data_IF_403425241398
#
_entry.id   IF_403425241398
#
_cell.length_a   1.000
_cell.length_b   1.000
_cell.length_c   1.000
_cell.angle_alpha   90.00
_cell.angle_beta   90.00
_cell.angle_gamma   90.00
#
_symmetry.space_group_name_H-M   'P 1'
#
loop_
_entity.id
_entity.type
_entity.pdbx_description
1 polymer ?
#
# COMPACT_ATOMS: atom_id res chain seq x y z
N UNK A 1 -7.19 -17.07 19.43
CA UNK A 1 -5.80 -16.32 18.65
C UNK A 1 -5.39 -15.64 19.10
N UNK A 2 -4.61 -15.48 19.96
CA UNK A 2 -3.21 -14.38 19.61
C UNK A 2 -2.51 -13.77 18.93
N UNK A 3 -3.73 -12.66 18.26
CA UNK A 3 -2.83 -11.88 17.27
C UNK A 3 -1.32 -11.67 16.97
N UNK A 4 -0.51 -12.19 16.85
CA UNK A 4 1.15 -12.09 16.54
C UNK A 4 0.98 -10.70 16.22
N UNK A 5 0.41 -9.92 15.36
CA UNK A 5 0.32 -8.45 14.88
C UNK A 5 0.80 -7.80 15.57
N UNK A 6 -0.04 -7.69 16.63
CA UNK A 6 0.09 -6.52 17.80
C UNK A 6 1.32 -6.37 18.53
N UNK A 7 2.71 -7.40 18.09
CA UNK A 7 4.34 -6.92 18.39
C UNK A 7 4.51 -6.13 17.55
N UNK A 8 4.29 -5.87 16.34
CA UNK A 8 4.98 -5.03 14.87
C UNK A 8 4.25 -3.52 15.03
N UNK A 9 2.97 -3.38 16.07
CA UNK A 9 2.22 -2.22 15.81
C UNK A 9 3.85 -1.09 16.70
N UNK A 10 3.92 -0.15 15.71
CA UNK A 10 4.38 0.85 16.54
C UNK A 10 3.95 1.68 17.78
N UNK A 11 4.98 1.51 18.76
CA UNK A 11 3.92 2.27 20.15
C UNK A 11 3.38 3.66 19.59
N UNK A 12 2.50 4.04 20.00
CA UNK A 12 1.41 4.67 20.47
C UNK A 12 1.94 6.15 21.15
N UNK A 13 2.61 7.08 20.02
CA UNK A 13 3.12 7.91 20.67
C UNK A 13 1.73 8.77 21.14
N UNK A 14 1.21 9.24 22.26
CA UNK A 14 0.69 10.17 22.46
C UNK A 14 1.05 11.42 22.60
N UNK A 15 0.88 12.59 21.97
CA UNK A 15 0.54 13.82 22.59
C UNK A 15 0.28 14.74 20.84
N UNK A 16 -0.80 14.97 20.88
CA UNK A 16 -0.95 16.35 19.98
C UNK A 16 -1.85 15.83 18.85
N UNK A 17 -2.86 16.25 19.28
CA UNK A 17 -3.80 16.45 18.45
C UNK A 17 -4.08 17.23 16.98
N UNK A 18 -3.19 16.33 15.87
CA UNK A 18 -3.48 16.87 14.75
C UNK A 18 -3.88 15.39 14.07
N UNK A 19 -4.59 15.42 13.23
CA UNK A 19 -5.28 14.08 12.43
C UNK A 19 -4.20 14.02 11.84
N UNK A 20 -2.98 13.45 12.15
CA UNK A 20 -2.28 12.53 11.52
C UNK A 20 -2.25 11.42 10.65
N UNK A 21 -3.38 11.58 9.36
CA UNK A 21 -3.09 10.35 8.70
C UNK A 21 -2.18 9.42 8.46
N UNK A 22 -2.15 8.25 9.39
CA UNK A 22 -1.21 7.34 9.88
C UNK A 22 -1.03 6.67 8.37
N UNK A 23 -0.30 7.13 7.22
CA UNK A 23 -0.15 6.64 5.83
C UNK A 23 0.84 4.99 5.82
N UNK A 24 1.49 5.30 6.98
CA UNK A 24 2.44 4.23 7.20
C UNK A 24 1.03 2.91 7.84
N UNK A 25 0.18 3.23 8.65
CA UNK A 25 -0.16 2.10 9.25
C UNK A 25 -1.14 1.61 7.79
N UNK A 26 -2.09 2.61 7.09
CA UNK A 26 -2.70 2.38 6.00
C UNK A 26 -1.96 1.31 4.94
N UNK A 27 -1.29 1.97 4.87
CA UNK A 27 -0.04 0.86 3.83
C UNK A 27 0.20 -0.45 4.00
N UNK A 28 0.50 -0.26 5.40
CA UNK A 28 0.71 -2.09 6.24
C UNK A 28 -0.71 -2.34 6.04
N UNK A 29 -1.88 -2.19 6.75
CA UNK A 29 -3.23 -2.52 6.76
C UNK A 29 -3.68 -3.11 4.89
N UNK A 30 -3.49 -2.21 3.95
CA UNK A 30 -3.92 -2.72 2.92
C UNK A 30 -2.92 -4.20 2.50
N UNK A 31 -1.72 -4.13 2.51
CA UNK A 31 -0.39 -5.16 2.66
C UNK A 31 -1.12 -6.59 3.03
N UNK A 32 -1.29 -6.28 4.61
CA UNK A 32 -2.25 -7.33 5.34
C UNK A 32 -3.52 -8.14 4.72
N UNK A 33 -3.97 -6.99 4.01
CA UNK A 33 -5.76 -7.51 4.07
C UNK A 33 -5.18 -7.98 2.60
N UNK A 34 -4.44 -7.66 1.64
CA UNK A 34 -4.23 -8.56 0.21
C UNK A 34 -3.45 -9.97 0.48
N UNK A 35 -2.57 -10.10 1.79
CA UNK A 35 -2.35 -11.41 2.03
C UNK A 35 -3.08 -11.84 2.65
N UNK A 36 -4.19 -11.89 4.01
CA UNK A 36 -5.36 -12.46 3.93
C UNK A 36 -6.07 -12.68 2.50
N UNK A 37 -6.60 -12.17 1.69
CA UNK A 37 -7.41 -12.32 0.16
C UNK A 37 -6.48 -13.30 -0.28
N UNK A 38 -5.46 -13.23 -0.45
CA UNK A 38 -4.82 -14.61 -1.10
C UNK A 38 -4.97 -15.80 -0.86
N UNK A 39 -4.32 -15.93 0.95
CA UNK A 39 -4.66 -17.13 1.34
C UNK A 39 -5.98 -17.65 1.17
N UNK A 40 -6.97 -16.98 0.81
CA UNK A 40 -7.94 -17.82 0.72
C UNK A 40 -8.08 -18.20 -1.18
N UNK A 41 -7.34 -18.01 -1.76
CA UNK A 41 -7.62 -18.29 -3.44
C UNK A 41 -6.85 -19.39 -3.22
N UNK A 42 -7.51 -19.88 -4.15
CA UNK A 42 -7.08 -21.76 -4.89
C UNK A 42 -5.43 -21.31 -5.47
N UNK A 43 -4.36 -21.73 -5.06
CA UNK A 43 -3.37 -21.79 -5.94
C UNK A 43 -3.20 -22.99 -6.91
N UNK A 44 -2.64 -22.10 -8.07
CA UNK A 44 -2.86 -22.37 -9.45
C UNK A 44 -1.88 -21.93 -10.80
N UNK A 45 -1.37 -22.70 -11.60
CA UNK A 45 -0.59 -21.66 -12.25
C UNK A 45 -0.78 -20.43 -12.82
N UNK A 46 -2.01 -20.40 -13.12
CA UNK A 46 -2.56 -18.51 -13.19
C UNK A 46 -2.22 -17.91 -11.92
N UNK A 47 -3.34 -18.38 -10.84
CA UNK A 47 -3.12 -17.85 -9.75
C UNK A 47 -2.13 -17.55 -9.04
N UNK A 48 -0.72 -18.49 -8.85
CA UNK A 48 0.33 -18.14 -8.18
C UNK A 48 0.78 -16.83 -8.73
N UNK A 49 1.15 -17.04 -10.25
CA UNK A 49 1.60 -15.68 -10.92
C UNK A 49 1.36 -14.33 -10.04
N UNK A 50 0.08 -13.98 -10.19
CA UNK A 50 -1.25 -12.96 -10.06
C UNK A 50 -0.99 -12.77 -8.60
N UNK A 51 -0.99 -13.47 -7.65
CA UNK A 51 -0.36 -13.39 -6.11
C UNK A 51 1.29 -12.75 -6.19
N UNK A 52 1.63 -13.54 -6.40
CA UNK A 52 3.09 -13.32 -6.55
C UNK A 52 2.77 -11.75 -6.63
N UNK A 53 2.55 -11.39 -7.68
CA UNK A 53 2.81 -9.87 -8.09
C UNK A 53 2.05 -8.76 -6.87
N UNK A 54 0.82 -9.23 -7.18
CA UNK A 54 0.02 -8.19 -6.19
C UNK A 54 0.67 -8.32 -5.08
N UNK A 55 1.34 -9.21 -4.20
CA UNK A 55 1.67 -9.45 -2.80
C UNK A 55 2.98 -8.54 -2.63
N UNK A 56 3.43 -8.79 -3.89
CA UNK A 56 5.17 -8.36 -4.04
C UNK A 56 5.11 -6.69 -4.21
N UNK A 57 3.95 -6.27 -5.14
CA UNK A 57 3.60 -4.83 -4.93
C UNK A 57 3.01 -4.14 -3.76
N UNK A 58 2.02 -4.42 -3.20
CA UNK A 58 1.37 -3.95 -2.50
C UNK A 58 1.97 -3.94 -1.41
N UNK A 59 2.78 -5.08 -0.44
CA UNK A 59 4.22 -4.82 0.45
C UNK A 59 5.48 -4.10 0.41
N UNK A 60 5.78 -3.93 -1.51
CA UNK A 60 6.68 -2.81 -1.68
C UNK A 60 6.33 -1.44 -1.14
N UNK A 61 5.34 -1.13 -1.77
CA UNK A 61 4.82 0.03 -1.66
C UNK A 61 4.55 0.98 -0.08
N UNK A 62 4.42 0.00 1.17
CA UNK A 62 4.64 0.28 2.38
C UNK A 62 5.82 0.61 2.76
N UNK A 63 6.75 -0.39 2.40
CA UNK A 63 8.30 -0.16 2.63
C UNK A 63 8.90 0.84 1.92
N UNK A 64 8.88 1.09 1.17
CA UNK A 64 8.80 2.60 0.05
C UNK A 64 8.58 3.25 0.59
N UNK A 65 7.35 3.69 1.26
CA UNK A 65 6.44 4.52 2.01
C UNK A 65 7.45 5.19 3.55
N UNK A 66 7.60 3.49 4.02
CA UNK A 66 8.99 3.94 5.66
C UNK A 66 9.60 4.78 4.98
N UNK A 67 10.82 4.35 3.85
CA UNK A 67 11.67 5.30 3.08
C UNK A 67 11.53 6.89 3.32
N UNK A 68 10.48 6.87 2.78
CA UNK A 68 9.72 8.35 2.24
C UNK A 68 9.88 8.88 3.69
N UNK A 69 9.58 8.56 4.71
CA UNK A 69 9.27 8.76 5.84
C UNK A 69 11.08 9.06 6.84
N UNK A 70 11.72 8.41 6.20
CA UNK A 70 12.60 8.47 6.83
C UNK A 70 14.10 9.42 5.68
N UNK A 71 13.28 10.27 4.68
CA UNK A 71 14.34 10.29 3.67
C UNK A 71 15.20 11.75 4.17
N UNK A 72 16.73 11.88 3.50
CA UNK A 72 17.47 12.92 4.10
C UNK A 72 17.40 14.00 3.45
N UNK A 73 16.61 14.09 2.17
CA UNK A 73 16.39 15.94 1.34
C UNK A 73 15.02 15.45 1.20
N UNK A 74 14.30 16.51 0.66
CA UNK A 74 12.92 16.94 -0.05
C UNK A 74 13.08 16.03 -1.78
N UNK A 75 14.21 16.06 -2.15
CA UNK A 75 14.24 15.48 -3.29
C UNK A 75 14.22 13.92 -3.35
N UNK A 76 14.96 13.50 -2.21
CA UNK A 76 14.85 11.76 -1.77
C UNK A 76 13.31 11.35 -1.39
N UNK A 77 12.69 12.35 -0.20
CA UNK A 77 11.51 12.00 -0.22
C UNK A 77 11.02 11.99 -1.45
N UNK A 78 10.58 13.17 -2.20
CA UNK A 78 9.74 12.72 -3.20
C UNK A 78 10.51 11.51 -4.67
N UNK A 79 11.21 11.10 -4.64
CA UNK A 79 11.73 10.26 -5.30
C UNK A 79 11.50 8.86 -4.56
N UNK A 80 11.36 8.30 -3.32
CA UNK A 80 10.65 7.39 -2.90
C UNK A 80 9.25 7.38 -2.93
N UNK A 81 8.33 8.77 -2.42
CA UNK A 81 7.04 8.76 -3.09
C UNK A 81 6.93 8.52 -4.35
N UNK A 82 7.52 8.64 -5.48
CA UNK A 82 7.69 8.43 -6.81
C UNK A 82 7.55 6.97 -6.97
N UNK A 83 8.56 6.07 -6.44
CA UNK A 83 7.99 4.67 -5.90
C UNK A 83 6.89 3.97 -5.58
N UNK A 84 7.04 4.56 -4.55
CA UNK A 84 5.11 3.72 -3.84
C UNK A 84 4.45 4.54 -4.68
N UNK A 85 4.39 5.31 -5.72
CA UNK A 85 3.32 5.44 -6.62
C UNK A 85 3.65 4.40 -7.98
N UNK A 86 4.39 4.03 -8.20
CA UNK A 86 4.82 2.73 -9.24
C UNK A 86 4.27 1.30 -8.60
N UNK A 87 4.72 1.32 -7.88
CA UNK A 87 3.89 0.04 -6.93
C UNK A 87 2.55 0.19 -6.50
N UNK A 88 2.28 1.12 -6.41
CA UNK A 88 0.52 0.97 -5.76
C UNK A 88 -0.20 1.06 -7.05
N UNK A 89 0.24 1.90 -8.41
CA UNK A 89 0.04 1.20 -9.74
C UNK A 89 -0.11 0.08 -9.91
N UNK A 90 0.75 -0.87 -9.70
CA UNK A 90 1.02 -2.20 -9.95
C UNK A 90 -0.15 -3.22 -9.48
N UNK A 91 0.24 -2.91 -7.96
CA UNK A 91 -1.03 -3.23 -6.61
C UNK A 91 -2.37 -3.36 -7.70
N UNK A 92 -2.93 -2.14 -7.95
CA UNK A 92 -4.24 -1.64 -8.56
C UNK A 92 -4.24 -2.73 -9.68
N UNK A 93 -3.94 -2.70 -10.79
CA UNK A 93 -3.66 -3.40 -11.87
C UNK A 93 -3.67 -4.87 -11.30
N UNK A 94 -2.91 -5.39 -10.44
CA UNK A 94 -2.89 -6.91 -10.08
C UNK A 94 -4.17 -7.27 -9.92
N UNK A 95 -4.46 -6.63 -8.84
CA UNK A 95 -5.87 -6.97 -8.14
C UNK A 95 -6.76 -7.16 -9.33
N UNK A 96 -7.17 -6.27 -10.30
CA UNK A 96 -7.92 -5.96 -11.31
C UNK A 96 -8.25 -7.60 -12.08
N UNK A 97 -6.87 -7.91 -12.00
CA UNK A 97 -6.62 -9.26 -12.94
C UNK A 97 -7.12 -10.58 -11.77
N UNK A 98 -6.44 -10.19 -10.87
CA UNK A 98 -7.39 -11.18 -9.81
C UNK A 98 -8.69 -11.47 -9.63
N UNK A 99 -8.90 -10.39 -9.65
CA UNK A 99 -10.88 -10.09 -10.09
C UNK A 99 -11.12 -10.94 -11.21
N UNK A 100 -10.71 -10.69 -12.39
CA UNK A 100 -10.99 -11.90 -13.63
C UNK A 100 -10.42 -13.55 -13.38
N UNK A 101 -9.72 -13.68 -12.62
CA UNK A 101 -9.33 -15.35 -12.04
C UNK A 101 -9.92 -15.63 -11.26
N UNK A 102 -10.58 -15.24 -10.15
CA UNK A 102 -11.42 -15.53 -8.78
C UNK A 102 -12.83 -14.54 -8.71
N UNK A 103 -13.73 -14.68 -9.60
CA UNK A 103 -14.93 -13.73 -9.40
C UNK A 103 -15.36 -14.28 -8.30
N UNK A 104 -15.11 -14.89 -7.78
CA UNK A 104 -16.04 -15.20 -5.84
C UNK A 104 -15.53 -13.97 -5.43
N UNK A 105 -14.26 -13.36 -5.66
CA UNK A 105 -13.75 -12.19 -4.10
C UNK A 105 -13.98 -11.42 -4.50
N UNK A 106 -14.39 -10.65 -6.20
CA UNK A 106 -14.49 -10.00 -6.75
C UNK A 106 -15.05 -8.50 -5.51
N UNK A 107 -15.98 -8.69 -4.48
CA UNK A 107 -16.08 -7.55 -3.48
C UNK A 107 -15.15 -7.21 -2.51
N UNK A 108 -14.46 -8.46 -2.07
CA UNK A 108 -13.54 -7.92 -1.41
C UNK A 108 -11.96 -7.50 -1.97
N UNK A 109 -12.26 -8.14 -3.54
CA UNK A 109 -11.26 -7.37 -4.57
C UNK A 109 -11.32 -6.06 -4.65
N UNK A 110 -13.10 -5.23 -4.86
CA UNK A 110 -13.12 -4.25 -5.02
C UNK A 110 -12.49 -3.25 -4.21
N UNK A 111 -12.98 -3.74 -2.79
CA UNK A 111 -13.05 -3.00 -1.36
C UNK A 111 -11.24 -2.53 -1.47
N UNK A 112 -10.37 -3.60 -1.66
CA UNK A 112 -9.00 -3.53 -1.99
C UNK A 112 -8.44 -2.71 -2.97
N UNK A 113 -9.05 -2.77 -3.97
CA UNK A 113 -8.77 -1.62 -5.20
C UNK A 113 -9.16 -0.70 -4.65
N UNK A 114 -10.09 0.32 -3.86
CA UNK A 114 -10.38 1.09 -3.84
C UNK A 114 -9.51 1.77 -2.72
N UNK A 115 -9.38 1.18 -1.47
CA UNK A 115 -8.17 1.57 -0.86
C UNK A 115 -6.69 2.06 -1.32
N UNK A 116 -6.70 1.05 -2.78
CA UNK A 116 -5.22 1.27 -3.37
C UNK A 116 -5.30 2.24 -3.97
N UNK A 117 -6.49 2.63 -4.97
CA UNK A 117 -6.88 3.84 -5.45
C UNK A 117 -6.28 5.08 -4.59
N UNK A 118 -7.66 5.31 -3.28
CA UNK A 118 -7.00 6.52 -2.75
C UNK A 118 -5.64 6.79 -2.02
N UNK A 119 -5.08 5.63 -1.60
CA UNK A 119 -3.39 6.12 -1.34
C UNK A 119 -2.68 6.38 -2.58
N UNK A 120 -3.24 6.00 -3.79
CA UNK A 120 -2.63 6.30 -5.24
C UNK A 120 -2.84 8.08 -4.97
N UNK A 121 -4.17 8.15 -4.90
CA UNK A 121 -4.40 9.58 -4.93
C UNK A 121 -3.89 10.86 -3.96
N UNK A 122 -3.45 10.43 -2.84
CA UNK A 122 -2.57 10.61 -1.90
C UNK A 122 -0.97 11.23 -2.04
N UNK A 123 -0.46 9.76 -2.22
CA UNK A 123 0.84 10.06 -2.69
C UNK A 123 0.88 10.69 -3.76
N UNK A 124 -0.05 11.18 -4.88
CA UNK A 124 -0.18 11.82 -5.60
C UNK A 124 -0.42 13.42 -5.56
N UNK A 125 -1.14 13.65 -4.79
CA UNK A 125 -1.27 15.03 -3.62
C UNK A 125 -0.05 15.53 -3.38
N UNK A 126 0.86 14.33 -2.33
CA UNK A 126 1.91 14.74 -1.35
C UNK A 126 3.02 15.26 -2.47
N UNK A 127 3.15 14.05 -3.50
CA UNK A 127 4.27 14.40 -4.27
C UNK A 127 3.95 15.93 -5.25
N UNK A 128 2.89 16.31 -6.21
CA UNK A 128 2.80 17.67 -6.37
C UNK A 128 3.17 18.59 -5.20
N UNK A 129 2.26 18.92 -3.98
CA UNK A 129 2.54 19.82 -3.06
C UNK A 129 4.30 19.46 -2.40
N UNK A 130 5.04 18.82 -2.72
CA UNK A 130 6.35 18.84 -2.30
C UNK A 130 7.38 19.32 -3.61
N UNK A 131 6.78 19.05 -4.87
CA UNK A 131 7.34 19.75 -5.71
C UNK A 131 7.08 21.27 -5.97
N UNK A 132 5.93 21.72 -5.36
CA UNK A 132 5.59 23.40 -5.55
C UNK A 132 6.84 23.76 -4.34
N UNK A 133 6.85 23.28 -3.16
CA UNK A 133 8.01 23.35 -1.97
C UNK A 133 9.38 23.62 -2.38
N UNK A 134 9.51 23.10 -3.49
CA UNK A 134 11.04 23.30 -3.96
C UNK A 134 11.58 24.26 -5.26
N UNK A 135 10.70 24.74 -5.58
CA UNK A 135 10.15 25.67 -6.81
C UNK A 135 10.26 27.43 -6.42
N UNK A 136 9.58 27.42 -4.73
CA UNK A 136 9.59 28.58 -4.60
C UNK A 136 10.56 28.55 -3.14
#
# INVERSE_FOLDING_TARGET
MNNQLENFQTPNKSTVHNRKYDLEERCAKLAEDIIDLVKSIPLNPVNGRVIEQVVGSGGSMGANYCEANEAESKRDFIHNIGICKKEIKETKHWLRLLARTDPEFVDEIRRLWKETQELLLIFSAITKSAKTRIEN
#
